data_IF_052686488856
#
_entry.id   IF_052686488856
#
_cell.length_a   1.000
_cell.length_b   1.000
_cell.length_c   1.000
_cell.angle_alpha   90.00
_cell.angle_beta   90.00
_cell.angle_gamma   90.00
#
_symmetry.space_group_name_H-M   'P 1'
#
loop_
_entity.id
_entity.type
_entity.pdbx_description
1 polymer ?
#
# COMPACT_ATOMS: atom_id res chain seq x y z
N UNK A 1 50.95 -25.04 -17.71
CA UNK A 1 49.69 -25.94 -16.80
C UNK A 1 48.93 -24.57 -15.75
N UNK A 2 47.92 -24.61 -16.23
CA UNK A 2 46.52 -23.19 -16.22
C UNK A 2 46.54 -23.78 -14.78
N UNK A 3 46.40 -22.17 -13.97
CA UNK A 3 45.78 -21.85 -12.92
C UNK A 3 44.65 -20.97 -13.37
N UNK A 4 43.40 -21.99 -12.88
CA UNK A 4 41.89 -21.60 -13.13
C UNK A 4 41.45 -21.65 -11.79
N UNK A 5 42.18 -20.28 -11.71
CA UNK A 5 41.56 -19.64 -10.05
C UNK A 5 40.05 -19.57 -10.40
N UNK A 6 38.53 -20.45 -10.02
CA UNK A 6 37.65 -20.02 -10.07
C UNK A 6 37.25 -19.04 -9.10
N UNK A 7 36.68 -17.93 -9.71
CA UNK A 7 36.32 -16.21 -8.67
C UNK A 7 34.94 -17.10 -8.59
N UNK A 8 34.76 -17.51 -7.48
CA UNK A 8 33.49 -17.59 -6.97
C UNK A 8 32.97 -16.64 -6.20
N UNK A 9 32.62 -15.71 -7.54
CA UNK A 9 31.16 -14.26 -7.28
C UNK A 9 30.61 -15.41 -6.64
N UNK A 10 29.97 -14.72 -5.03
CA UNK A 10 29.57 -14.86 -4.09
C UNK A 10 28.30 -13.74 -4.97
N UNK A 11 27.29 -14.41 -5.51
CA UNK A 11 26.40 -13.09 -6.37
C UNK A 11 25.62 -12.98 -4.97
N UNK A 12 26.09 -11.36 -4.75
CA UNK A 12 25.30 -10.78 -3.71
C UNK A 12 24.00 -10.90 -3.86
N UNK A 13 23.15 -11.58 -3.06
CA UNK A 13 21.32 -12.25 -3.63
C UNK A 13 20.47 -10.29 -3.69
N UNK A 14 20.46 -10.27 -4.71
CA UNK A 14 19.60 -8.41 -5.13
C UNK A 14 18.28 -9.24 -4.57
N UNK A 15 18.22 -8.84 -3.03
CA UNK A 15 16.84 -8.36 -2.66
C UNK A 15 16.47 -7.31 -3.61
N UNK A 16 15.39 -7.96 -4.06
CA UNK A 16 14.79 -6.88 -4.75
C UNK A 16 14.59 -5.60 -3.94
N UNK A 17 15.18 -4.69 -5.43
CA UNK A 17 15.68 -3.02 -5.07
C UNK A 17 14.08 -2.19 -5.40
N UNK A 18 12.94 -3.02 -5.05
CA UNK A 18 11.83 -2.22 -5.60
C UNK A 18 11.14 -1.60 -4.34
N UNK A 19 11.53 -1.18 -3.08
CA UNK A 19 11.36 -0.76 -2.28
C UNK A 19 12.10 0.23 -1.70
N UNK A 20 13.17 0.77 -2.23
CA UNK A 20 13.35 2.61 -1.94
C UNK A 20 12.70 3.48 -3.17
N UNK A 21 12.14 2.81 -4.28
CA UNK A 21 11.82 3.45 -5.07
C UNK A 21 10.08 4.09 -4.76
N UNK A 22 9.51 3.57 -3.92
CA UNK A 22 7.72 3.45 -3.52
C UNK A 22 7.76 4.94 -3.04
N UNK A 23 7.10 6.01 -3.51
CA UNK A 23 6.88 6.95 -3.66
C UNK A 23 5.16 7.61 -2.63
N UNK A 24 4.40 6.85 -2.93
CA UNK A 24 3.31 6.92 -2.17
C UNK A 24 2.82 5.86 -2.17
N UNK A 25 1.84 5.62 -0.88
CA UNK A 25 1.02 3.83 -0.64
C UNK A 25 -0.51 5.48 -0.66
N UNK A 26 -1.36 4.52 -1.23
CA UNK A 26 -2.92 4.97 -1.42
C UNK A 26 -3.51 3.75 -0.84
N UNK A 27 -4.96 3.81 -0.04
CA UNK A 27 -6.35 3.59 0.28
C UNK A 27 -7.11 4.53 0.01
N UNK A 28 -7.95 3.61 -0.66
CA UNK A 28 -9.43 4.62 -1.33
C UNK A 28 -10.82 3.93 -0.38
N UNK A 29 -11.59 3.84 -0.35
CA UNK A 29 -13.18 3.48 0.19
C UNK A 29 -14.08 4.37 -0.12
N UNK A 30 -14.84 3.57 -0.69
CA UNK A 30 -16.82 4.84 -1.20
C UNK A 30 -17.59 3.89 -1.32
N UNK A 31 -18.83 4.78 -0.98
CA UNK A 31 -19.85 4.28 -1.69
C UNK A 31 -20.82 5.27 -2.56
N UNK A 32 -21.99 5.69 -2.71
CA UNK A 32 -22.60 6.57 -3.49
C UNK A 32 -22.56 7.55 -2.49
N UNK A 33 -22.72 7.80 -1.28
CA UNK A 33 -22.73 8.78 -0.30
C UNK A 33 -21.76 9.03 0.86
N UNK A 34 -20.67 8.19 0.52
CA UNK A 34 -19.03 8.16 1.30
C UNK A 34 -17.61 8.45 0.28
N UNK A 35 -16.97 8.54 1.00
CA UNK A 35 -15.82 8.56 0.59
C UNK A 35 -14.72 8.99 1.33
N UNK A 36 -13.46 8.19 1.27
CA UNK A 36 -12.19 7.89 2.42
C UNK A 36 -10.90 7.71 1.52
N UNK A 37 -10.17 8.09 1.54
CA UNK A 37 -8.69 8.27 0.74
C UNK A 37 -7.59 8.84 2.11
N UNK A 38 -6.59 7.69 2.56
CA UNK A 38 -5.54 7.78 3.15
C UNK A 38 -4.34 8.18 1.97
N UNK A 39 -4.07 8.83 1.71
CA UNK A 39 -2.26 8.96 1.10
C UNK A 39 -1.29 9.62 2.15
N UNK A 40 -0.45 8.08 1.71
CA UNK A 40 1.38 8.31 2.71
C UNK A 40 1.97 8.77 1.66
N UNK A 41 2.94 9.52 2.00
CA UNK A 41 4.13 9.88 1.38
C UNK A 41 5.35 10.10 2.50
N UNK A 42 6.71 9.83 1.92
CA UNK A 42 8.04 9.86 2.85
C UNK A 42 7.95 10.83 4.05
N UNK A 43 7.10 11.99 3.99
CA UNK A 43 6.81 12.36 4.95
C UNK A 43 5.83 13.18 5.60
N UNK A 44 5.13 12.88 4.65
CA UNK A 44 3.30 13.31 4.71
C UNK A 44 2.36 12.52 4.91
N UNK A 45 1.61 12.13 5.88
CA UNK A 45 -0.19 11.73 5.37
C UNK A 45 -1.15 12.71 4.96
N UNK A 46 -1.59 12.18 3.93
CA UNK A 46 -3.33 13.35 3.78
C UNK A 46 -4.27 12.31 4.18
N UNK A 47 -5.19 12.87 4.62
CA UNK A 47 -6.60 12.24 4.92
C UNK A 47 -7.33 12.83 3.84
N UNK A 48 -8.89 12.54 2.81
CA UNK A 48 -9.73 13.37 2.59
C UNK A 48 -10.87 12.35 2.77
N UNK A 49 -12.14 13.03 3.09
CA UNK A 49 -13.49 12.54 3.11
C UNK A 49 -14.75 12.84 1.96
N UNK A 50 -13.99 13.66 1.09
CA UNK A 50 -14.39 14.30 0.23
C UNK A 50 -13.87 13.87 -1.48
N UNK A 51 -14.94 13.62 -2.56
CA UNK A 51 -14.44 13.36 -3.24
C UNK A 51 -14.38 14.28 -4.29
N UNK A 52 -14.26 15.50 -3.86
CA UNK A 52 -13.90 16.71 -5.08
C UNK A 52 -12.21 16.99 -4.38
N UNK A 53 -11.86 16.46 -4.18
CA UNK A 53 -9.86 16.14 -3.59
C UNK A 53 -9.64 17.47 -3.75
N UNK A 54 -10.41 18.54 -3.42
CA UNK A 54 -10.07 19.72 -2.65
C UNK A 54 -9.66 20.39 -1.29
N UNK A 55 -10.83 19.28 -0.67
CA UNK A 55 -10.15 19.88 1.22
C UNK A 55 -9.63 18.31 1.49
N UNK A 56 -8.47 18.55 2.54
CA UNK A 56 -8.11 17.46 2.64
C UNK A 56 -6.82 17.54 4.10
N UNK A 57 -6.69 16.60 5.31
CA UNK A 57 -6.16 17.11 6.14
C UNK A 57 -4.88 16.50 5.93
N UNK A 58 -3.69 17.90 6.27
CA UNK A 58 -2.35 16.92 6.04
C UNK A 58 -1.17 16.84 7.22
N UNK A 59 -0.90 15.50 7.40
CA UNK A 59 -0.18 15.39 8.56
C UNK A 59 1.11 15.13 8.21
N UNK A 60 1.92 15.32 9.08
CA UNK A 60 3.67 15.10 9.07
C UNK A 60 3.97 13.56 9.62
N UNK A 61 4.59 12.98 8.96
CA UNK A 61 4.74 11.35 9.45
C UNK A 61 6.44 11.11 9.53
N UNK A 62 6.30 10.42 10.74
CA UNK A 62 7.94 9.81 10.86
C UNK A 62 8.39 8.88 10.42
N UNK A 63 10.09 9.09 9.96
CA UNK A 63 10.32 8.13 9.29
C UNK A 63 10.12 6.79 9.83
N UNK A 64 10.18 6.15 10.98
CA UNK A 64 9.73 4.89 11.93
C UNK A 64 8.51 4.90 11.12
N UNK A 65 7.27 5.30 11.07
CA UNK A 65 5.97 4.78 10.51
C UNK A 65 5.98 4.76 9.05
N UNK A 66 6.89 5.69 8.20
CA UNK A 66 6.84 5.16 6.81
C UNK A 66 7.65 4.16 6.26
N UNK A 67 9.01 3.65 7.32
CA UNK A 67 9.69 2.49 7.36
C UNK A 67 8.95 1.50 7.56
N UNK A 68 8.21 1.36 8.48
CA UNK A 68 6.92 0.03 9.03
C UNK A 68 5.77 0.01 7.69
N UNK A 69 5.80 0.78 7.53
CA UNK A 69 4.69 0.71 6.27
C UNK A 69 5.63 -0.22 4.35
N UNK A 70 6.89 0.70 4.43
CA UNK A 70 7.84 0.18 3.44
C UNK A 70 7.84 -1.52 4.26
N UNK A 71 8.28 -1.97 5.27
CA UNK A 71 8.42 -3.41 5.64
C UNK A 71 7.40 -4.09 5.02
N UNK A 72 6.37 -3.77 5.58
CA UNK A 72 4.74 -4.53 5.03
C UNK A 72 4.60 -5.03 3.38
N UNK A 73 5.46 -3.82 2.93
CA UNK A 73 5.28 -4.07 1.58
C UNK A 73 6.43 -4.87 1.05
N UNK A 74 7.34 -5.06 1.64
CA UNK A 74 8.88 -5.83 1.09
C UNK A 74 8.17 -7.35 1.09
N UNK A 75 7.13 -8.33 2.28
CA UNK A 75 6.85 -8.92 2.18
C UNK A 75 5.42 -9.36 1.02
N UNK A 76 4.91 -8.25 0.48
CA UNK A 76 3.83 -8.33 -0.50
C UNK A 76 5.02 -7.97 -2.03
N UNK A 77 4.55 -9.38 -2.92
CA UNK A 77 5.03 -9.64 -3.91
C UNK A 77 3.62 -8.04 -5.08
N UNK A 78 4.89 -7.51 -4.93
CA UNK A 78 3.72 -6.08 -5.43
C UNK A 78 3.40 -5.97 -7.13
N UNK A 79 4.29 -6.83 -8.04
CA UNK A 79 4.12 -7.52 -9.31
C UNK A 79 2.51 -8.50 -9.21
N UNK A 80 2.28 -9.19 -8.23
CA UNK A 80 0.95 -9.42 -8.14
C UNK A 80 0.07 -8.89 -7.56
N UNK A 81 0.42 -7.54 -6.99
CA UNK A 81 -0.92 -6.82 -6.88
C UNK A 81 -2.16 -6.73 -7.60
N UNK A 82 -1.54 -6.35 -8.70
CA UNK A 82 -2.94 -6.39 -9.74
C UNK A 82 -3.68 -7.97 -9.95
N UNK A 83 -2.69 -8.81 -9.72
CA UNK A 83 -3.08 -10.38 -10.27
C UNK A 83 -3.53 -11.37 -8.76
N UNK A 84 -4.10 -10.24 -7.99
CA UNK A 84 -4.75 -10.64 -6.38
C UNK A 84 -5.98 -11.12 -6.65
N UNK A 85 -6.25 -12.54 -6.69
CA UNK A 85 -7.85 -12.91 -6.33
C UNK A 85 -8.60 -12.03 -5.56
N UNK A 86 -9.79 -11.04 -6.27
CA UNK A 86 -10.52 -10.28 -5.25
C UNK A 86 -10.82 -11.36 -3.76
N UNK A 87 -10.62 -10.75 -3.04
CA UNK A 87 -11.25 -11.26 -1.85
C UNK A 87 -12.98 -11.77 -1.47
N UNK A 88 -13.71 -11.62 -2.25
CA UNK A 88 -14.25 -11.35 -2.73
C UNK A 88 -15.51 -12.22 -3.55
N UNK A 89 -16.16 -13.35 -3.56
CA UNK A 89 -17.29 -14.00 -4.20
C UNK A 89 -17.87 -12.68 -3.96
N UNK A 90 -18.78 -12.68 -5.02
CA UNK A 90 -19.75 -10.91 -5.76
C UNK A 90 -21.28 -11.74 -4.40
N UNK A 91 -21.10 -11.51 -2.83
CA UNK A 91 -22.06 -12.03 -2.45
C UNK A 91 -22.58 -10.74 -1.83
N UNK A 92 -23.68 -10.10 -3.06
CA UNK A 92 -24.60 -8.72 -2.63
C UNK A 92 -24.75 -8.64 -0.99
N UNK A 93 -23.53 -7.22 -0.77
CA UNK A 93 -23.94 -7.17 0.26
C UNK A 93 -24.09 -5.50 -0.02
N UNK A 94 -25.32 -4.98 -0.39
CA UNK A 94 -25.53 -3.92 -1.01
C UNK A 94 -25.39 -2.72 0.11
N UNK A 95 -24.55 -2.47 1.04
CA UNK A 95 -23.90 -1.58 1.99
C UNK A 95 -22.30 -1.61 2.58
N UNK A 96 -21.44 -2.66 1.85
CA UNK A 96 -20.51 -2.08 2.24
C UNK A 96 -19.49 -1.14 1.24
N UNK A 97 -19.21 -0.17 1.96
CA UNK A 97 -17.74 0.52 0.62
C UNK A 97 -17.05 0.02 0.11
N UNK A 98 -16.82 -0.32 -0.94
CA UNK A 98 -16.17 -0.06 -2.26
C UNK A 98 -14.52 0.26 -1.81
N UNK A 99 -13.50 -0.66 -1.62
CA UNK A 99 -11.70 -0.15 -1.15
C UNK A 99 -11.39 -0.47 -2.44
N UNK A 100 -9.89 0.13 -1.86
CA UNK A 100 -8.96 -0.38 -2.99
C UNK A 100 -7.13 -0.02 -2.41
N UNK A 101 -6.69 -0.25 -2.83
CA UNK A 101 -4.97 -0.31 -2.44
C UNK A 101 -3.92 -0.09 -3.59
N UNK A 102 -3.68 1.29 -3.79
CA UNK A 102 -2.72 1.31 -4.55
C UNK A 102 -0.67 1.79 -4.14
N UNK A 103 -0.29 1.43 -4.40
CA UNK A 103 1.37 1.77 -4.75
C UNK A 103 2.11 2.28 -5.65
N UNK A 104 2.64 3.32 -5.75
CA UNK A 104 3.17 4.10 -6.21
C UNK A 104 4.84 4.13 -6.33
N UNK A 105 5.52 3.86 -7.11
CA UNK A 105 7.12 3.92 -7.44
C UNK A 105 7.16 4.78 -8.87
N UNK A 106 8.60 5.27 -8.45
CA UNK A 106 8.92 6.68 -9.35
C UNK A 106 8.35 5.83 -10.86
N UNK A 107 8.55 5.03 -11.22
CA UNK A 107 8.72 4.19 -12.62
C UNK A 107 6.66 3.82 -12.87
N UNK A 108 6.55 3.29 -11.84
CA UNK A 108 5.42 2.66 -11.95
C UNK A 108 3.76 2.44 -11.03
N UNK A 109 2.92 2.60 -11.33
CA UNK A 109 1.65 2.27 -10.46
C UNK A 109 1.38 0.55 -10.19
N UNK A 110 1.31 0.23 -9.08
CA UNK A 110 0.75 -0.64 -8.95
C UNK A 110 -0.88 -1.29 -7.71
N UNK A 111 -2.06 -1.67 -7.97
CA UNK A 111 -3.05 -1.29 -7.44
C UNK A 111 -3.80 -3.07 -7.73
N UNK A 112 -4.56 -3.22 -6.74
CA UNK A 112 -5.42 -3.85 -6.05
C UNK A 112 -6.35 -4.10 -7.03
N UNK A 113 -7.31 -5.58 -7.10
CA UNK A 113 -8.58 -5.31 -6.76
C UNK A 113 -9.10 -4.61 -6.14
N UNK A 114 -10.70 -4.32 -6.81
CA UNK A 114 -10.97 -4.05 -5.41
C UNK A 114 -11.75 -4.69 -4.55
N UNK A 115 -12.19 -4.47 -3.25
CA UNK A 115 -12.62 -5.46 -2.21
C UNK A 115 -13.52 -4.64 -0.84
N UNK A 116 -13.90 -5.28 -0.42
CA UNK A 116 -15.02 -4.69 0.36
C UNK A 116 -14.61 -3.89 1.65
N UNK A 117 -14.78 -2.79 1.94
CA UNK A 117 -13.87 -1.88 2.99
C UNK A 117 -13.98 -2.73 4.52
N UNK A 118 -13.04 -2.89 5.33
CA UNK A 118 -12.84 -4.11 6.68
C UNK A 118 -12.99 -5.50 6.37
N UNK A 119 -12.87 -5.82 4.86
CA UNK A 119 -12.49 -7.26 4.42
C UNK A 119 -11.53 -6.99 3.35
N UNK A 120 -9.83 -6.90 3.82
CA UNK A 120 -9.01 -6.77 2.54
C UNK A 120 -8.86 -7.83 2.63
N UNK A 121 -8.31 -8.26 1.23
CA UNK A 121 -7.39 -10.08 1.25
C UNK A 121 -6.36 -9.69 1.81
N UNK A 122 -5.91 -11.30 2.31
CA UNK A 122 -5.43 -11.86 3.42
C UNK A 122 -3.76 -11.09 3.53
N UNK A 123 -3.48 -11.12 1.77
CA UNK A 123 -1.68 -10.67 1.18
C UNK A 123 -1.73 -8.95 1.58
N UNK A 124 -2.59 -8.54 0.95
CA UNK A 124 -2.87 -6.88 2.00
C UNK A 124 -3.39 -6.22 3.27
N UNK A 125 -4.01 -7.44 3.90
CA UNK A 125 -4.57 -7.04 5.24
C UNK A 125 -3.62 -6.58 6.24
N UNK A 126 -2.45 -6.84 6.35
CA UNK A 126 -1.25 -6.37 7.54
C UNK A 126 -1.61 -4.58 6.93
N UNK A 127 -1.01 -4.67 5.67
CA UNK A 127 -0.46 -3.08 5.36
C UNK A 127 -1.97 -2.29 5.30
N UNK A 128 -3.33 -2.86 4.97
CA UNK A 128 -4.40 -1.70 4.98
C UNK A 128 -4.79 -1.45 6.47
N UNK A 129 -4.28 -2.20 7.02
CA UNK A 129 -4.97 -2.40 8.49
C UNK A 129 -3.63 -1.28 9.39
N UNK A 130 -2.43 -1.32 8.95
CA UNK A 130 -1.15 -0.41 9.67
C UNK A 130 -1.81 0.51 9.01
N UNK A 131 -2.30 1.37 7.59
CA UNK A 131 -2.52 2.63 7.30
C UNK A 131 -3.42 3.26 8.00
N UNK A 132 -4.98 1.99 8.19
CA UNK A 132 -5.93 2.81 8.56
C UNK A 132 -6.16 3.26 10.13
N UNK A 133 -5.23 2.56 11.02
CA UNK A 133 -4.56 2.69 12.57
C UNK A 133 -3.71 4.01 12.39
N UNK A 134 -2.86 3.97 11.63
CA UNK A 134 -2.23 5.40 11.37
C UNK A 134 -2.80 6.43 11.18
N UNK A 135 -4.05 6.02 10.71
CA UNK A 135 -4.87 7.40 10.40
C UNK A 135 -6.11 7.51 10.88
N UNK A 136 -6.31 7.05 11.52
CA UNK A 136 -7.14 6.81 13.11
C UNK A 136 -6.18 7.44 13.91
N UNK A 137 -5.23 7.10 14.23
CA UNK A 137 -4.46 7.64 14.98
C UNK A 137 -4.13 9.28 14.81
N UNK A 138 -3.81 9.59 13.81
CA UNK A 138 -3.65 10.66 13.73
C UNK A 138 -4.58 12.06 13.98
N UNK A 139 -5.82 11.27 13.70
CA UNK A 139 -7.24 12.11 13.84
C UNK A 139 -7.49 12.62 15.22
N UNK A 140 -7.15 11.65 15.73
CA UNK A 140 -7.79 11.22 17.95
C UNK A 140 -7.07 12.68 18.40
N UNK A 141 -5.86 12.63 17.52
CA UNK A 141 -5.23 14.35 18.64
C UNK A 141 -5.27 15.35 17.36
#
# INVERSE_FOLDING_TARGET
MAVLCLVVLKDCSQKDKNIMDITEIKYTASTRGYFYQVKVMPTIMQIRMDRSLKDGQVFPIEIEEWDALLGLIEDIELKKLHNMEAATSWQETDRAAIAGLAVMTIDRKFESPVFDHGNPPEEIKSLVNALLELAEMTIEY
#
